data_IF_151683102673
#
_entry.id   IF_151683102673
#
_cell.length_a   1.000
_cell.length_b   1.000
_cell.length_c   1.000
_cell.angle_alpha   90.00
_cell.angle_beta   90.00
_cell.angle_gamma   90.00
#
_symmetry.space_group_name_H-M   'P 1'
#
loop_
_entity.id
_entity.type
_entity.pdbx_description
1 polymer ?
#
# COMPACT_ATOMS: atom_id res chain seq x y z
N UNK A 1 14.75 -5.26 -9.46
CA UNK A 1 14.58 -6.45 -9.93
C UNK A 1 13.88 -6.67 -11.28
N UNK A 2 14.47 -7.56 -11.76
CA UNK A 2 13.81 -7.42 -13.31
C UNK A 2 13.07 -9.10 -13.68
N UNK A 3 12.34 -9.43 -13.90
CA UNK A 3 12.02 -10.84 -14.86
C UNK A 3 12.62 -11.46 -15.62
N UNK A 4 12.84 -12.20 -15.38
CA UNK A 4 13.67 -13.59 -16.34
C UNK A 4 13.54 -14.48 -16.71
N UNK A 5 12.35 -15.52 -16.63
CA UNK A 5 11.34 -16.33 -16.78
C UNK A 5 9.83 -16.06 -15.90
N UNK A 6 9.14 -16.64 -16.86
CA UNK A 6 8.12 -17.69 -16.59
C UNK A 6 7.90 -19.08 -16.78
N UNK A 7 7.42 -19.69 -16.17
CA UNK A 7 7.22 -21.39 -15.90
C UNK A 7 5.84 -21.65 -15.66
N UNK A 8 5.14 -22.26 -17.10
CA UNK A 8 3.86 -22.63 -16.81
C UNK A 8 3.55 -23.99 -16.75
N UNK A 9 2.76 -24.19 -15.47
CA UNK A 9 2.82 -25.39 -15.19
C UNK A 9 0.93 -25.97 -15.01
N UNK A 10 0.37 -26.17 -16.42
CA UNK A 10 -0.67 -26.67 -16.61
C UNK A 10 -1.86 -25.36 -16.03
N UNK A 11 -1.48 -24.02 -17.07
CA UNK A 11 -1.89 -22.76 -16.92
C UNK A 11 -2.82 -22.58 -17.89
N UNK A 12 -3.92 -22.51 -17.84
CA UNK A 12 -5.46 -22.03 -18.90
C UNK A 12 -4.61 -23.02 -20.45
N UNK A 13 -4.11 -22.58 -21.09
CA UNK A 13 -3.81 -23.43 -22.25
C UNK A 13 -2.47 -23.96 -22.64
N UNK A 14 -1.56 -23.47 -21.35
CA UNK A 14 -0.22 -24.14 -21.54
C UNK A 14 -0.01 -25.05 -20.50
N UNK A 15 0.79 -26.12 -20.78
CA UNK A 15 1.02 -27.23 -20.18
C UNK A 15 2.44 -27.34 -19.57
N UNK A 16 3.55 -27.20 -20.14
CA UNK A 16 4.65 -27.10 -19.77
C UNK A 16 5.29 -26.25 -20.66
N UNK A 17 4.95 -24.96 -20.27
CA UNK A 17 5.70 -23.68 -21.04
C UNK A 17 6.55 -22.87 -20.51
N UNK A 18 7.59 -22.31 -20.66
CA UNK A 18 8.96 -21.65 -19.93
C UNK A 18 8.87 -20.16 -20.99
N UNK A 19 8.72 -18.88 -20.64
CA UNK A 19 8.81 -17.99 -21.45
C UNK A 19 9.86 -17.06 -21.17
N UNK A 20 11.41 -16.72 -21.66
CA UNK A 20 11.85 -16.36 -21.15
C UNK A 20 12.43 -14.41 -21.36
N UNK A 21 12.42 -13.74 -20.48
CA UNK A 21 12.68 -11.99 -20.89
C UNK A 21 13.94 -11.87 -20.04
N UNK A 22 14.19 -10.82 -22.04
CA UNK A 22 15.71 -10.11 -21.77
C UNK A 22 15.60 -8.85 -21.04
N UNK A 23 16.40 -8.18 -21.03
CA UNK A 23 16.20 -6.37 -20.55
C UNK A 23 16.26 -5.60 -21.75
N UNK A 24 15.22 -4.83 -21.65
CA UNK A 24 14.94 -4.11 -22.72
C UNK A 24 13.04 -4.04 -22.63
N UNK A 25 12.96 -4.10 -23.85
CA UNK A 25 11.33 -4.53 -24.32
C UNK A 25 11.66 -5.61 -24.85
N UNK A 26 10.61 -6.23 -24.19
CA UNK A 26 10.22 -8.09 -24.88
C UNK A 26 8.56 -7.34 -25.48
N UNK A 27 8.73 -8.22 -26.77
CA UNK A 27 7.45 -8.55 -27.88
C UNK A 27 7.00 -9.79 -27.90
N UNK A 28 5.66 -9.49 -27.17
CA UNK A 28 4.88 -11.00 -27.46
C UNK A 28 3.84 -11.00 -28.86
N UNK A 29 4.00 -11.73 -30.11
CA UNK A 29 3.36 -11.52 -31.13
C UNK A 29 2.65 -13.10 -31.06
N UNK A 30 1.55 -12.93 -31.33
CA UNK A 30 0.48 -14.75 -31.97
C UNK A 30 -0.75 -13.92 -32.14
N UNK A 31 -1.14 -15.11 -32.50
CA UNK A 31 -2.39 -15.11 -33.21
C UNK A 31 -3.68 -15.06 -31.85
N UNK A 32 -4.53 -14.54 -32.52
CA UNK A 32 -6.13 -14.39 -31.13
C UNK A 32 -5.78 -15.76 -30.56
N UNK A 33 -6.32 -15.87 -29.24
CA UNK A 33 -6.94 -17.06 -28.57
C UNK A 33 -5.16 -17.75 -28.30
N UNK A 34 -4.34 -16.94 -28.87
CA UNK A 34 -2.46 -17.28 -28.27
C UNK A 34 -2.45 -17.02 -27.00
N UNK A 35 -3.18 -17.08 -26.24
CA UNK A 35 -2.56 -17.09 -24.89
C UNK A 35 -1.73 -15.90 -24.27
N UNK A 36 -1.61 -15.19 -24.73
CA UNK A 36 -0.63 -13.59 -24.98
C UNK A 36 -1.17 -12.93 -23.35
N UNK A 37 -2.35 -12.52 -23.86
CA UNK A 37 -3.21 -12.26 -22.17
C UNK A 37 -2.90 -13.22 -20.93
N UNK A 38 -3.06 -14.81 -20.98
CA UNK A 38 -2.87 -15.33 -20.16
C UNK A 38 -1.71 -15.61 -19.95
N UNK A 39 -0.53 -15.80 -20.61
CA UNK A 39 0.96 -15.24 -20.09
C UNK A 39 0.83 -14.07 -19.31
N UNK A 40 0.84 -12.87 -19.95
CA UNK A 40 1.04 -11.86 -18.75
C UNK A 40 -0.08 -11.82 -17.42
N UNK A 41 -1.19 -12.17 -17.44
CA UNK A 41 -1.84 -12.87 -16.35
C UNK A 41 -1.54 -13.74 -15.03
N UNK A 42 -0.47 -15.02 -16.06
CA UNK A 42 0.22 -15.28 -14.89
C UNK A 42 1.46 -14.77 -13.48
N UNK A 43 1.89 -13.54 -14.05
CA UNK A 43 2.83 -12.68 -13.61
C UNK A 43 1.76 -12.26 -12.07
N UNK A 44 1.07 -11.69 -12.27
CA UNK A 44 0.09 -11.49 -10.43
C UNK A 44 -0.50 -12.36 -10.53
N UNK A 45 -0.59 -13.58 -11.04
CA UNK A 45 -1.72 -14.51 -10.74
C UNK A 45 -0.41 -15.48 -9.66
N UNK A 46 0.75 -15.37 -10.04
CA UNK A 46 1.89 -16.62 -9.30
C UNK A 46 2.13 -15.37 -8.02
N UNK A 47 2.61 -14.65 -7.97
CA UNK A 47 2.58 -13.59 -7.02
C UNK A 47 1.55 -12.77 -5.64
N UNK A 48 -0.01 -13.10 -6.18
CA UNK A 48 -0.42 -13.02 -5.00
C UNK A 48 -1.52 -13.94 -5.34
N UNK A 49 -1.93 -14.46 -6.12
CA UNK A 49 -2.83 -15.68 -6.55
C UNK A 49 -4.27 -14.97 -7.80
N UNK A 50 -5.21 -15.88 -7.41
CA UNK A 50 -6.20 -15.33 -7.93
C UNK A 50 -7.58 -15.73 -8.22
N UNK A 51 -8.64 -14.72 -7.81
CA UNK A 51 -10.26 -14.80 -7.71
C UNK A 51 -10.72 -15.83 -9.05
N UNK A 52 -9.80 -16.26 -9.67
CA UNK A 52 -10.40 -16.19 -11.53
C UNK A 52 -9.63 -18.10 -11.47
N UNK A 53 -9.44 -18.31 -10.78
CA UNK A 53 -8.70 -20.25 -10.87
C UNK A 53 -9.33 -20.75 -11.88
N UNK A 54 -10.97 -20.80 -11.95
CA UNK A 54 -11.86 -21.40 -13.35
C UNK A 54 -11.24 -21.27 -14.49
N UNK A 55 -10.78 -19.53 -14.84
CA UNK A 55 -9.97 -19.15 -15.90
C UNK A 55 -9.14 -20.07 -16.95
N UNK A 56 -8.11 -20.34 -15.79
CA UNK A 56 -6.85 -21.13 -15.84
C UNK A 56 -6.99 -22.50 -15.65
N UNK A 57 -7.68 -22.91 -14.61
CA UNK A 57 -7.57 -24.72 -14.60
C UNK A 57 -7.97 -25.15 -16.03
N UNK A 58 -6.61 -26.29 -16.14
CA UNK A 58 -7.06 -26.94 -17.81
C UNK A 58 -8.29 -28.17 -17.24
N UNK A 59 -9.00 -28.07 -18.64
CA UNK A 59 -9.70 -29.14 -18.58
C UNK A 59 -9.41 -30.96 -18.15
N UNK A 60 -10.08 -31.25 -17.48
CA UNK A 60 -9.42 -32.96 -17.08
C UNK A 60 -8.42 -32.79 -16.48
N UNK A 61 -7.66 -31.80 -15.59
CA UNK A 61 -6.20 -31.44 -14.78
C UNK A 61 -6.98 -31.33 -13.10
N UNK A 62 -6.54 -31.47 -12.27
CA UNK A 62 -6.13 -30.83 -10.79
C UNK A 62 -5.14 -30.37 -10.63
N UNK A 63 -4.39 -29.73 -11.32
CA UNK A 63 -3.20 -29.43 -11.06
C UNK A 63 -3.19 -28.21 -11.72
N UNK A 64 -2.50 -26.51 -11.17
CA UNK A 64 -1.91 -25.62 -12.04
C UNK A 64 -0.96 -24.53 -11.07
N UNK A 65 -0.32 -24.49 -11.35
CA UNK A 65 1.09 -24.34 -11.03
C UNK A 65 2.01 -22.80 -12.17
N UNK A 66 2.75 -22.21 -11.56
CA UNK A 66 3.79 -21.55 -12.33
C UNK A 66 4.88 -20.99 -11.39
N UNK A 67 5.90 -20.52 -12.01
CA UNK A 67 7.26 -20.01 -11.36
C UNK A 67 7.17 -18.83 -11.80
N UNK A 68 7.88 -17.97 -11.17
CA UNK A 68 8.59 -16.79 -11.54
C UNK A 68 10.19 -16.51 -11.61
N UNK A 69 10.64 -16.02 -12.06
CA UNK A 69 12.41 -15.97 -11.80
C UNK A 69 12.61 -14.43 -12.12
N UNK A 70 13.22 -13.72 -11.13
CA UNK A 70 13.83 -12.76 -10.93
C UNK A 70 14.93 -12.74 -10.60
N UNK A 71 15.64 -11.34 -11.29
CA UNK A 71 16.89 -11.07 -10.91
C UNK A 71 17.34 -9.97 -10.48
N UNK A 72 18.48 -9.08 -9.88
CA UNK A 72 18.91 -8.14 -9.90
C UNK A 72 20.18 -8.06 -8.74
N UNK A 73 21.01 -7.11 -8.50
CA UNK A 73 21.74 -6.73 -7.13
C UNK A 73 22.21 -7.66 -6.73
N UNK A 74 22.49 -8.84 -7.65
CA UNK A 74 23.55 -9.78 -7.56
C UNK A 74 23.09 -11.19 -6.48
N UNK A 75 21.20 -10.76 -7.01
CA UNK A 75 20.70 -11.98 -6.34
C UNK A 75 19.71 -12.51 -7.33
N UNK A 76 19.40 -13.84 -6.82
CA UNK A 76 18.26 -14.29 -7.54
C UNK A 76 16.85 -14.95 -7.10
N UNK A 77 16.08 -14.56 -7.57
CA UNK A 77 14.61 -14.73 -6.53
C UNK A 77 13.34 -15.81 -7.50
N UNK A 78 13.20 -16.83 -6.95
CA UNK A 78 12.17 -17.58 -7.85
C UNK A 78 11.04 -17.79 -6.88
N UNK A 79 9.81 -17.45 -7.36
CA UNK A 79 8.15 -17.35 -6.80
C UNK A 79 7.75 -18.54 -7.40
N UNK A 80 7.42 -19.46 -6.87
CA UNK A 80 6.39 -20.44 -7.60
C UNK A 80 4.91 -20.99 -6.59
N UNK A 81 4.01 -20.85 -7.26
CA UNK A 81 2.61 -21.01 -6.64
C UNK A 81 2.13 -22.21 -7.60
N UNK A 82 1.31 -22.45 -6.53
CA UNK A 82 0.24 -23.79 -6.84
C UNK A 82 -1.10 -22.72 -6.70
N UNK A 83 -1.75 -22.45 -7.78
CA UNK A 83 -2.84 -21.69 -7.87
C UNK A 83 -4.18 -22.52 -7.54
N UNK A 84 -4.39 -23.65 -7.32
CA UNK A 84 -5.00 -24.62 -6.92
C UNK A 84 -5.34 -24.37 -5.00
N UNK A 85 -3.98 -24.91 -4.51
CA UNK A 85 -3.92 -24.77 -2.89
C UNK A 85 -3.17 -23.44 -2.27
N UNK A 86 -3.09 -22.20 -3.61
CA UNK A 86 -2.37 -20.95 -2.47
C UNK A 86 -1.25 -21.22 -1.57
N UNK A 87 -0.43 -22.49 -2.32
CA UNK A 87 0.36 -22.59 -1.47
C UNK A 87 1.63 -22.32 -2.65
N UNK A 88 2.55 -21.21 -1.36
CA UNK A 88 3.60 -20.60 -2.50
C UNK A 88 5.07 -20.77 -1.45
N UNK A 89 5.82 -20.67 -1.89
CA UNK A 89 7.42 -21.03 -2.10
C UNK A 89 8.40 -19.81 -2.75
N UNK A 90 8.78 -18.90 -2.15
CA UNK A 90 9.92 -18.47 -2.22
C UNK A 90 11.06 -18.35 -2.20
N UNK A 91 12.07 -18.40 -2.58
CA UNK A 91 13.62 -18.76 -2.76
C UNK A 91 14.19 -17.47 -2.86
N UNK A 92 15.19 -16.91 -2.01
CA UNK A 92 15.83 -15.97 -2.51
C UNK A 92 17.48 -16.75 -2.31
N UNK A 93 18.76 -16.21 -3.48
CA UNK A 93 19.69 -16.36 -3.55
C UNK A 93 20.91 -15.45 -4.02
N UNK A 94 22.25 -16.00 -3.80
CA UNK A 94 23.07 -15.06 -4.02
C UNK A 94 23.55 -15.51 -5.31
N UNK A 95 24.83 -14.85 -5.65
CA UNK A 95 25.31 -15.25 -7.20
C UNK A 95 26.44 -16.31 -7.37
N UNK A 96 26.41 -17.26 -6.27
CA UNK A 96 27.44 -18.22 -5.68
C UNK A 96 26.19 -19.52 -5.22
N UNK A 97 24.69 -19.46 -5.69
CA UNK A 97 23.75 -20.19 -5.01
C UNK A 97 23.05 -20.21 -3.70
N UNK A 98 23.73 -19.54 -3.49
CA UNK A 98 23.32 -19.85 -1.16
C UNK A 98 21.91 -19.39 -1.35
N UNK A 99 21.06 -20.10 -0.49
CA UNK A 99 20.07 -19.60 -0.18
C UNK A 99 20.05 -18.58 1.11
N UNK A 100 19.77 -17.20 0.43
CA UNK A 100 19.77 -16.27 1.55
C UNK A 100 18.41 -16.10 2.27
N UNK A 101 17.33 -15.82 2.12
CA UNK A 101 15.80 -16.23 2.25
C UNK A 101 15.02 -17.35 1.57
N UNK A 102 14.26 -17.69 2.49
CA UNK A 102 13.21 -18.82 2.03
C UNK A 102 12.23 -18.66 2.79
N UNK A 103 10.63 -18.80 2.28
CA UNK A 103 9.12 -18.67 2.40
C UNK A 103 8.38 -19.87 1.60
N UNK A 104 7.83 -20.56 2.86
CA UNK A 104 6.95 -21.41 2.37
C UNK A 104 5.63 -21.42 3.16
N UNK A 105 4.36 -21.28 2.56
CA UNK A 105 3.26 -21.25 3.30
C UNK A 105 2.37 -20.96 2.47
N UNK A 106 0.71 -20.99 3.08
CA UNK A 106 -0.56 -20.37 2.13
C UNK A 106 -0.68 -19.11 2.71
N UNK A 107 -0.82 -18.14 1.25
CA UNK A 107 -0.78 -16.99 0.83
C UNK A 107 -1.93 -17.05 -0.61
N UNK A 108 -3.06 -17.21 0.12
CA UNK A 108 -4.50 -16.63 -1.04
C UNK A 108 -4.44 -15.44 -0.84
N UNK A 109 -5.22 -14.73 -2.20
CA UNK A 109 -5.07 -13.58 -2.32
C UNK A 109 -6.22 -12.59 -1.41
N UNK A 110 -6.64 -12.94 -0.73
CA UNK A 110 -7.61 -12.67 -0.06
C UNK A 110 -7.27 -12.37 1.52
N UNK A 111 -6.19 -13.64 1.35
CA UNK A 111 -5.82 -14.37 3.05
C UNK A 111 -5.54 -12.46 3.93
N UNK A 112 -5.68 -12.97 4.87
CA UNK A 112 -4.90 -12.45 6.28
C UNK A 112 -4.29 -12.91 7.44
N UNK A 113 -4.02 -13.88 7.29
CA UNK A 113 -3.23 -14.79 8.28
C UNK A 113 -1.85 -14.36 8.32
N UNK A 114 -1.24 -14.41 9.73
CA UNK A 114 0.14 -14.07 9.84
C UNK A 114 1.19 -14.53 8.12
N UNK A 115 1.01 -16.05 7.88
CA UNK A 115 1.66 -16.50 7.10
C UNK A 115 1.35 -15.66 5.50
N UNK A 116 0.32 -14.76 5.22
CA UNK A 116 -0.03 -14.29 4.20
C UNK A 116 0.59 -12.94 4.61
N UNK A 117 0.88 -11.92 5.63
CA UNK A 117 1.37 -10.59 5.87
C UNK A 117 2.98 -10.89 5.40
N UNK A 118 3.54 -12.44 6.12
CA UNK A 118 5.08 -12.19 5.61
C UNK A 118 5.20 -12.44 4.39
N UNK A 119 3.92 -13.18 3.85
CA UNK A 119 4.85 -13.30 2.48
C UNK A 119 4.35 -11.85 1.58
N UNK A 120 3.53 -10.95 1.70
CA UNK A 120 3.21 -9.86 1.57
C UNK A 120 4.45 -8.45 1.32
N UNK A 121 4.97 -9.00 2.91
CA UNK A 121 5.78 -8.09 3.04
C UNK A 121 7.38 -8.55 2.30
N UNK A 122 7.82 -9.49 2.06
CA UNK A 122 8.70 -9.99 1.13
C UNK A 122 8.79 -9.81 -0.21
N UNK A 123 7.14 -10.03 -0.79
CA UNK A 123 7.00 -9.21 -2.45
C UNK A 123 7.00 -7.94 -2.39
N UNK A 124 6.75 -6.92 -1.13
CA UNK A 124 6.64 -5.33 -1.03
C UNK A 124 8.14 -5.76 -1.14
N UNK A 125 9.62 -5.99 -0.40
CA UNK A 125 10.62 -5.80 -0.32
C UNK A 125 11.15 -5.88 -1.51
N UNK A 126 10.51 -7.04 -2.48
CA UNK A 126 11.49 -7.39 -3.99
C UNK A 126 11.14 -6.54 -5.05
N UNK A 127 9.52 -6.08 -4.78
CA UNK A 127 9.17 -5.42 -6.16
C UNK A 127 8.87 -3.97 -5.78
N UNK A 128 8.47 -3.26 -4.51
CA UNK A 128 7.77 -2.07 -4.01
C UNK A 128 6.94 -2.18 -3.65
N UNK A 129 6.09 -3.59 -4.04
CA UNK A 129 4.24 -3.23 -3.83
C UNK A 129 3.92 -4.77 -3.53
N UNK A 130 3.37 -4.93 -2.27
CA UNK A 130 3.37 -5.91 -1.56
C UNK A 130 0.89 -6.45 -1.93
N UNK A 131 0.63 -5.85 -2.69
CA UNK A 131 -0.16 -5.95 -3.09
C UNK A 131 -0.81 -5.62 -4.33
N UNK A 132 -1.95 -7.01 -5.07
CA UNK A 132 -2.51 -7.10 -5.90
C UNK A 132 -2.71 -5.95 -6.87
N UNK A 133 -3.82 -5.11 -6.08
CA UNK A 133 -4.77 -3.71 -6.37
C UNK A 133 -3.57 -2.91 -7.36
N UNK A 134 -2.31 -2.30 -6.17
CA UNK A 134 -1.41 -1.73 -6.74
C UNK A 134 -0.46 -2.08 -7.59
N UNK A 135 -0.43 -3.34 -7.67
CA UNK A 135 0.45 -4.04 -8.69
C UNK A 135 -0.02 -3.95 -9.90
N UNK A 136 -1.21 -4.04 -10.38
CA UNK A 136 -2.02 -3.74 -11.49
C UNK A 136 -2.18 -2.10 -11.94
N UNK A 137 -2.18 -1.11 -10.68
CA UNK A 137 -2.33 -0.03 -10.83
C UNK A 137 -0.79 0.60 -11.36
N UNK A 138 0.29 -0.03 -11.18
CA UNK A 138 2.02 0.54 -11.33
C UNK A 138 2.53 0.16 -12.83
N UNK A 139 2.32 -1.31 -12.47
CA UNK A 139 3.28 -2.67 -13.26
C UNK A 139 2.36 -3.32 -14.06
N UNK A 140 1.55 -3.47 -13.88
CA UNK A 140 0.41 -4.41 -14.56
C UNK A 140 -0.71 -3.90 -15.29
N UNK A 141 -0.58 -3.38 -16.68
CA UNK A 141 -2.10 -2.70 -17.00
C UNK A 141 -2.56 -3.77 -18.16
N UNK A 142 -3.41 -4.68 -17.46
CA UNK A 142 -4.25 -6.00 -18.38
C UNK A 142 -4.77 -5.28 -19.63
N UNK A 143 -5.25 -6.09 -20.16
CA UNK A 143 -6.02 -6.30 -21.80
C UNK A 143 -7.35 -5.13 -21.49
N UNK A 144 -7.85 -4.41 -20.33
CA UNK A 144 -8.57 -3.08 -19.74
C UNK A 144 -8.05 -2.94 -19.12
N UNK A 145 -7.06 -1.95 -18.73
CA UNK A 145 -6.80 -0.84 -17.75
C UNK A 145 -8.04 -0.78 -16.71
N UNK A 146 -7.76 -0.61 -15.61
CA UNK A 146 -8.80 -0.48 -15.02
C UNK A 146 -9.11 1.51 -15.01
N UNK A 147 -9.92 1.42 -14.77
CA UNK A 147 -9.89 3.08 -14.79
C UNK A 147 -9.90 2.97 -13.44
N UNK A 148 -9.12 3.96 -12.93
CA UNK A 148 -8.98 4.54 -11.60
C UNK A 148 -9.42 5.99 -11.57
N UNK A 149 -10.46 6.31 -10.41
CA UNK A 149 -10.40 7.65 -10.21
C UNK A 149 -9.14 8.37 -9.78
N UNK A 150 -8.95 9.57 -9.84
CA UNK A 150 -8.11 10.30 -9.10
C UNK A 150 -7.86 10.35 -7.40
N UNK A 151 -9.02 10.54 -6.74
CA UNK A 151 -9.20 10.00 -5.91
C UNK A 151 -8.63 8.68 -5.44
N UNK A 152 -9.06 7.54 -5.28
CA UNK A 152 -8.77 6.11 -5.91
C UNK A 152 -6.42 6.02 -5.51
N UNK A 153 -6.64 6.55 -6.68
CA UNK A 153 -5.56 6.09 -6.89
C UNK A 153 -4.39 7.26 -5.58
N UNK A 154 -4.91 8.23 -5.48
CA UNK A 154 -4.57 8.84 -4.50
C UNK A 154 -4.23 8.36 -2.85
N UNK A 155 -5.91 7.98 -2.89
CA UNK A 155 -5.88 7.32 -1.73
C UNK A 155 -4.83 5.86 -1.25
N UNK A 156 -4.98 5.05 -2.38
CA UNK A 156 -4.10 3.95 -2.06
C UNK A 156 -2.24 4.50 -2.16
N UNK A 157 -2.21 5.00 -2.95
CA UNK A 157 -0.51 5.43 -3.07
C UNK A 157 -0.78 6.23 -1.70
N UNK A 158 -1.42 6.74 -0.74
CA UNK A 158 -0.80 6.95 0.43
C UNK A 158 -0.79 6.05 1.45
N UNK A 159 -1.44 5.14 1.88
CA UNK A 159 -1.67 4.15 2.18
C UNK A 159 -0.38 3.36 2.00
N UNK A 160 0.28 3.44 0.51
CA UNK A 160 1.65 2.89 0.19
C UNK A 160 2.95 3.68 1.13
N UNK A 161 2.88 4.94 1.05
CA UNK A 161 3.82 6.07 1.38
C UNK A 161 3.57 5.91 2.86
N UNK A 162 2.67 5.48 3.84
CA UNK A 162 2.34 6.00 5.16
C UNK A 162 2.40 4.08 5.63
N UNK A 163 2.23 2.92 4.78
CA UNK A 163 2.83 1.73 5.56
C UNK A 163 1.75 1.33 6.74
N UNK A 164 0.75 2.15 6.47
CA UNK A 164 -0.47 1.35 7.36
C UNK A 164 -1.84 1.69 6.60
N UNK A 165 -2.44 0.13 6.35
CA UNK A 165 -3.63 -0.03 5.72
C UNK A 165 -4.77 0.08 6.86
N UNK A 166 -4.59 -0.01 8.10
CA UNK A 166 -5.61 0.19 9.18
C UNK A 166 -6.22 1.53 9.31
N UNK A 167 -5.35 2.75 9.46
CA UNK A 167 -5.89 4.44 9.39
C UNK A 167 -6.32 4.91 8.00
N UNK A 168 -7.23 5.13 8.00
CA UNK A 168 -7.91 6.20 7.10
C UNK A 168 -7.43 7.40 7.22
N UNK A 169 -6.05 7.70 6.67
CA UNK A 169 -5.48 8.78 6.68
C UNK A 169 -6.23 10.16 6.62
N UNK A 170 -7.63 10.11 5.63
CA UNK A 170 -8.33 11.38 4.98
C UNK A 170 -9.20 11.72 6.24
N UNK A 171 -9.76 10.70 6.76
CA UNK A 171 -10.50 11.07 8.10
C UNK A 171 -9.57 11.68 9.24
N UNK A 172 -8.59 11.08 9.22
CA UNK A 172 -7.61 11.66 10.55
C UNK A 172 -7.10 12.77 10.38
N UNK A 173 -6.78 13.16 8.91
CA UNK A 173 -6.18 14.34 8.71
C UNK A 173 -7.21 15.36 8.67
N UNK A 174 -8.56 15.06 8.27
CA UNK A 174 -9.87 15.89 8.10
C UNK A 174 -10.19 16.23 10.05
N UNK A 175 -10.40 15.21 10.58
CA UNK A 175 -9.88 14.88 12.09
C UNK A 175 -9.46 16.18 13.34
N UNK A 176 -8.42 15.60 12.94
CA UNK A 176 -6.78 16.92 13.36
C UNK A 176 -7.36 18.21 12.17
N UNK A 177 -7.25 18.05 11.41
CA UNK A 177 -7.68 19.51 10.71
C UNK A 177 -9.05 19.95 11.37
N UNK A 178 -10.04 19.59 11.64
CA UNK A 178 -11.25 19.94 12.93
C UNK A 178 -10.68 20.91 14.10
N UNK A 179 -10.46 19.53 14.72
CA UNK A 179 -9.75 20.35 16.16
C UNK A 179 -8.80 21.28 16.12
N UNK A 180 -7.70 21.30 14.95
CA UNK A 180 -6.65 22.86 14.90
C UNK A 180 -7.96 23.78 14.45
N UNK A 181 -8.97 23.49 13.82
CA UNK A 181 -9.85 24.88 13.42
C UNK A 181 -10.66 25.26 14.90
N UNK A 182 -10.91 24.32 15.67
CA UNK A 182 -11.11 24.73 17.30
C UNK A 182 -10.09 25.77 17.80
N UNK A 183 -9.34 25.27 17.27
CA UNK A 183 -8.42 25.75 18.50
C UNK A 183 -7.53 27.33 17.93
N UNK A 184 -7.85 27.53 16.55
CA UNK A 184 -7.18 28.74 15.51
C UNK A 184 -8.12 28.31 14.41
N UNK A 185 -8.10 29.67 13.82
CA UNK A 185 -8.71 29.95 12.62
C UNK A 185 -7.43 30.17 11.31
N UNK A 186 -6.80 30.43 11.79
CA UNK A 186 -5.49 30.73 10.48
C UNK A 186 -4.58 29.01 10.80
N UNK A 187 -4.77 28.81 9.04
CA UNK A 187 -4.08 28.08 8.42
C UNK A 187 -2.93 27.97 7.54
N UNK A 188 -2.25 27.82 8.12
CA UNK A 188 -0.31 28.11 7.15
C UNK A 188 -0.61 27.10 6.57
N UNK A 189 -1.61 25.64 6.12
CA UNK A 189 -0.48 25.04 5.43
C UNK A 189 -2.07 24.53 4.03
N UNK A 190 -3.29 25.47 4.09
CA UNK A 190 -4.43 25.44 3.41
C UNK A 190 -5.19 26.52 3.49
N UNK A 191 -6.94 26.26 3.35
CA UNK A 191 -7.56 27.13 3.13
C UNK A 191 -8.25 27.43 4.69
N UNK A 192 -8.25 28.88 4.66
CA UNK A 192 -8.58 29.30 6.35
C UNK A 192 -10.38 28.81 6.54
N UNK A 193 -11.08 28.24 7.26
CA UNK A 193 -12.51 27.86 7.36
C UNK A 193 -13.09 28.70 7.55
N UNK A 194 -14.04 29.77 6.45
CA UNK A 194 -14.52 30.97 6.54
C UNK A 194 -15.63 30.98 7.56
N UNK A 195 -16.27 29.62 8.09
CA UNK A 195 -16.97 29.82 9.36
C UNK A 195 -16.75 30.20 10.59
N UNK A 196 -17.45 30.87 11.33
CA UNK A 196 -16.99 31.47 12.66
C UNK A 196 -17.39 29.92 14.18
N UNK A 197 -16.36 29.80 14.67
CA UNK A 197 -15.81 28.46 15.69
C UNK A 197 -16.61 28.88 16.59
N UNK A 198 -16.82 27.59 17.77
CA UNK A 198 -17.92 27.50 18.28
C UNK A 198 -17.44 28.77 19.82
N UNK A 199 -16.36 28.59 19.95
CA UNK A 199 -15.77 29.93 20.67
C UNK A 199 -16.29 31.26 21.00
N UNK A 200 -16.15 31.43 19.26
CA UNK A 200 -16.74 33.13 18.04
C UNK A 200 -17.92 33.03 18.85
N UNK A 201 -18.86 31.95 18.34
CA UNK A 201 -20.25 32.06 18.26
C UNK A 201 -20.78 32.55 19.86
N UNK A 202 -20.11 31.82 20.86
CA UNK A 202 -20.49 31.76 22.28
C UNK A 202 -19.75 32.85 23.01
N UNK A 203 -18.97 33.61 22.52
CA UNK A 203 -18.85 34.71 22.56
C UNK A 203 -19.65 35.49 22.39
N UNK A 204 -19.97 35.74 20.94
CA UNK A 204 -20.91 36.45 20.76
C UNK A 204 -22.25 35.99 21.37
N UNK A 205 -22.58 35.08 21.57
CA UNK A 205 -24.14 34.95 22.75
C UNK A 205 -24.27 35.43 23.98
N UNK A 206 -22.99 35.23 24.68
CA UNK A 206 -22.58 36.07 25.79
C UNK A 206 -22.41 37.38 25.83
N UNK A 207 -22.04 38.24 25.06
CA UNK A 207 -21.79 40.00 24.52
C UNK A 207 -23.58 39.79 24.47
N UNK A 208 -24.37 39.07 23.63
CA UNK A 208 -26.00 39.68 23.31
C UNK A 208 -26.71 39.36 24.62
N UNK A 209 -25.87 38.52 25.31
CA UNK A 209 -26.95 37.77 26.73
C UNK A 209 -26.26 38.85 28.01
N UNK A 210 -25.27 39.82 28.10
CA UNK A 210 -24.87 40.42 29.11
C UNK A 210 -24.92 41.72 28.67
N UNK A 211 -26.14 42.48 29.79
CA UNK A 211 -25.34 43.83 29.99
C UNK A 211 -24.48 43.77 30.70
N UNK A 212 -23.43 44.58 30.77
CA UNK A 212 -22.22 44.48 31.45
C UNK A 212 -21.53 43.34 32.17
N UNK A 213 -20.69 43.15 31.07
CA UNK A 213 -19.34 42.30 31.87
C UNK A 213 -18.81 41.82 30.79
N UNK A 214 -17.23 42.66 30.67
CA UNK A 214 -16.33 42.05 29.41
C UNK A 214 -15.87 40.37 30.15
N UNK A 215 -16.36 39.78 28.63
CA UNK A 215 -15.78 38.30 28.98
C UNK A 215 -14.07 38.74 28.97
N UNK A 216 -13.48 37.97 29.68
CA UNK A 216 -12.07 37.91 29.14
C UNK A 216 -11.68 37.53 27.91
N UNK A 217 -11.45 38.45 27.22
CA UNK A 217 -10.46 38.25 25.61
C UNK A 217 -9.48 37.82 26.38
N UNK A 218 -9.10 36.14 25.96
CA UNK A 218 -7.70 35.97 26.44
C UNK A 218 -6.53 36.33 27.34
N UNK A 219 -6.80 35.61 28.45
CA UNK A 219 -5.73 35.60 29.57
C UNK A 219 -4.62 35.44 28.67
N UNK A 220 -3.95 36.53 28.04
CA UNK A 220 -2.43 37.00 28.07
C UNK A 220 -1.85 36.68 29.05
N UNK A 221 -1.03 35.51 29.28
CA UNK A 221 -0.49 34.69 30.47
C UNK A 221 0.85 35.94 30.40
N UNK A 222 0.60 37.25 29.92
CA UNK A 222 2.02 38.20 30.30
C UNK A 222 2.30 38.51 32.09
N UNK A 223 1.63 37.47 32.66
CA UNK A 223 2.32 37.30 34.18
C UNK A 223 3.85 37.28 33.74
N UNK A 224 4.89 38.18 34.46
CA UNK A 224 6.12 38.19 34.60
C UNK A 224 6.38 37.07 35.12
N UNK A 225 6.04 36.68 36.54
CA UNK A 225 5.66 35.39 37.35
C UNK A 225 5.76 34.27 37.11
N UNK A 226 4.81 34.09 36.54
CA UNK A 226 4.66 32.89 34.88
C UNK A 226 5.88 32.10 34.37
N UNK A 227 6.34 33.56 34.15
CA UNK A 227 7.93 33.32 33.29
C UNK A 227 8.91 32.90 33.92
N UNK A 228 8.83 33.60 34.78
CA UNK A 228 10.11 33.28 36.18
C UNK A 228 9.65 31.76 36.84
N UNK A 229 8.63 31.60 37.19
CA UNK A 229 8.57 30.13 37.29
C UNK A 229 8.22 28.61 36.23
N UNK A 230 8.42 29.57 35.00
CA UNK A 230 8.82 28.59 34.27
C UNK A 230 10.09 28.46 33.92
N UNK A 231 11.00 29.68 33.96
CA UNK A 231 12.67 29.31 33.80
C UNK A 231 13.44 28.98 34.90
N UNK A 232 12.57 28.91 36.08
CA UNK A 232 13.29 28.12 37.54
C UNK A 232 13.05 27.02 37.67
N UNK A 233 12.01 26.31 36.75
CA UNK A 233 11.44 24.58 37.10
C UNK A 233 12.38 24.36 35.85
N UNK A 234 12.31 25.19 34.48
CA UNK A 234 13.41 24.76 33.44
C UNK A 234 14.70 24.72 33.90
N UNK A 235 15.56 25.07 34.83
CA UNK A 235 17.14 24.83 35.23
C UNK A 235 16.62 23.71 36.11
N UNK A 236 15.67 23.62 36.57
CA UNK A 236 15.52 22.32 37.85
C UNK A 236 15.88 20.91 36.93
N UNK A 237 14.72 21.06 35.47
CA UNK A 237 14.75 19.94 34.84
C UNK A 237 16.29 19.49 33.89
N UNK A 238 17.30 20.40 34.07
CA UNK A 238 19.06 20.01 33.36
C UNK A 238 19.90 19.81 34.22
N UNK A 239 19.49 19.48 35.65
CA UNK A 239 20.50 19.08 36.43
C UNK A 239 19.92 17.54 37.04
#
# INVERSE_FOLDING_TARGET
MILRSVELESFGRFKNQTVEFRRGMNLVIGPNEAGKSTLAEAVPAVLFGTAHLEKYKTWGRNACSASLFFEGKGRTIQVRRNLMTDEVELVEKDDMYHVLSQFSGKAPLRGRSASCREYRELVAALLGVGDDQLFRATYFFGHHPQEWSGDELAQNLRTLVSGTAEADYAAILDDLLEEHFNLTSENPWGRDKKQAREYEKICLQLEDASETGKIPVFVELDDEDVHAQIDALSTELVK
#
